data_IF_170117038561
#
_entry.id   IF_170117038561
#
_cell.length_a   1.000
_cell.length_b   1.000
_cell.length_c   1.000
_cell.angle_alpha   90.00
_cell.angle_beta   90.00
_cell.angle_gamma   90.00
#
_symmetry.space_group_name_H-M   'P 1'
#
loop_
_entity.id
_entity.type
_entity.pdbx_description
1 polymer ?
#
# COMPACT_ATOMS: atom_id res chain seq x y z
N UNK A 1 55.58 -29.29 3.12
CA UNK A 1 54.59 -28.77 2.78
C UNK A 1 53.12 -28.77 2.40
N UNK A 2 52.92 -30.16 2.14
CA UNK A 2 52.01 -31.36 1.80
C UNK A 2 50.74 -30.93 2.79
N UNK A 3 50.98 -30.99 3.26
CA UNK A 3 50.08 -31.65 4.71
C UNK A 3 49.23 -29.97 5.58
N UNK A 4 50.00 -28.67 5.04
CA UNK A 4 49.05 -27.77 5.71
C UNK A 4 48.17 -27.34 4.33
N UNK A 5 48.73 -27.51 3.40
CA UNK A 5 48.01 -27.23 2.11
C UNK A 5 46.74 -28.02 2.08
N UNK A 6 46.69 -29.33 2.45
CA UNK A 6 45.46 -30.09 2.33
C UNK A 6 44.38 -29.55 3.59
N UNK A 7 45.08 -29.01 4.45
CA UNK A 7 44.26 -28.55 6.08
C UNK A 7 43.44 -27.03 5.40
N UNK A 8 44.27 -26.51 4.39
CA UNK A 8 43.67 -25.28 4.42
C UNK A 8 42.64 -25.56 2.88
N UNK A 9 42.70 -26.42 2.15
CA UNK A 9 42.04 -26.78 1.09
C UNK A 9 40.48 -27.44 1.92
N UNK A 10 40.63 -27.93 2.81
CA UNK A 10 39.40 -28.73 3.92
C UNK A 10 38.70 -28.03 4.36
N UNK A 11 39.49 -27.04 4.96
CA UNK A 11 38.79 -25.71 5.51
C UNK A 11 38.39 -24.94 4.56
N UNK A 12 38.96 -24.02 3.68
CA UNK A 12 38.07 -23.10 2.58
C UNK A 12 36.69 -24.20 1.86
N UNK A 13 36.70 -25.87 1.67
CA UNK A 13 35.71 -26.39 1.26
C UNK A 13 34.53 -26.65 2.74
N UNK A 14 34.77 -26.57 3.80
CA UNK A 14 33.79 -26.52 4.68
C UNK A 14 33.01 -24.93 4.73
N UNK A 15 33.80 -24.29 4.63
CA UNK A 15 33.19 -22.88 4.78
C UNK A 15 32.31 -22.24 3.62
N UNK A 16 32.19 -22.77 2.56
CA UNK A 16 31.56 -22.81 1.72
C UNK A 16 29.85 -23.29 1.55
N UNK A 17 30.29 -24.64 2.36
CA UNK A 17 28.52 -25.51 2.95
C UNK A 17 28.25 -24.60 3.94
N UNK A 18 28.41 -23.56 4.71
CA UNK A 18 28.11 -22.99 6.02
C UNK A 18 27.67 -21.49 5.63
N UNK A 19 27.66 -21.31 4.16
CA UNK A 19 27.33 -19.97 3.71
C UNK A 19 25.70 -20.60 2.44
N UNK A 20 25.44 -21.78 2.34
CA UNK A 20 24.43 -22.04 1.66
C UNK A 20 22.78 -22.33 2.75
N UNK A 21 22.24 -21.52 3.08
CA UNK A 21 20.91 -21.18 3.80
C UNK A 21 20.40 -21.64 2.46
N UNK A 22 19.64 -22.51 2.56
CA UNK A 22 18.25 -22.90 2.18
C UNK A 22 17.36 -22.20 1.69
N UNK A 23 17.32 -21.46 0.58
CA UNK A 23 16.16 -20.13 0.86
C UNK A 23 14.82 -21.45 0.94
N UNK A 24 14.45 -21.44 1.68
CA UNK A 24 13.24 -22.34 2.01
C UNK A 24 11.76 -21.63 1.07
N UNK A 25 11.57 -22.47 0.07
CA UNK A 25 9.90 -22.05 -0.54
C UNK A 25 9.63 -21.29 0.54
N UNK A 26 9.18 -20.07 0.22
CA UNK A 26 8.50 -19.38 1.20
C UNK A 26 6.95 -19.82 1.37
N UNK A 27 7.01 -20.58 2.67
CA UNK A 27 5.63 -21.07 3.18
C UNK A 27 4.37 -20.20 2.76
N UNK A 28 3.91 -20.50 1.54
CA UNK A 28 2.32 -20.04 1.50
C UNK A 28 1.30 -20.19 1.87
N UNK A 29 1.57 -21.41 3.61
CA UNK A 29 0.41 -21.62 4.53
C UNK A 29 0.04 -20.60 4.68
N UNK A 30 -1.91 -20.37 4.38
CA UNK A 30 -2.00 -19.11 5.34
C UNK A 30 -2.19 -18.14 4.50
N UNK A 31 -0.93 -17.44 3.63
CA UNK A 31 -0.70 -16.04 3.00
C UNK A 31 -2.04 -16.09 2.25
N UNK A 32 -2.62 -14.35 2.10
CA UNK A 32 -3.66 -14.08 1.63
C UNK A 32 -2.93 -12.67 0.25
N UNK A 33 -3.97 -13.11 -0.55
CA UNK A 33 -3.33 -11.60 -1.31
C UNK A 33 -3.86 -10.52 -0.74
N UNK A 34 -3.17 -9.74 -1.19
CA UNK A 34 -3.28 -8.18 -0.67
C UNK A 34 -4.66 -7.81 -1.57
N UNK A 35 -5.48 -7.03 -0.67
CA UNK A 35 -6.63 -6.48 -1.60
C UNK A 35 -6.11 -5.55 -2.52
N UNK A 36 -5.29 -5.17 -2.83
CA UNK A 36 -5.16 -4.17 -3.67
C UNK A 36 -4.50 -4.58 -4.80
N UNK A 37 -4.48 -5.77 -5.08
CA UNK A 37 -3.70 -6.52 -5.80
C UNK A 37 -4.86 -6.24 -7.24
N UNK A 38 -4.06 -6.06 -8.86
CA UNK A 38 -4.75 -6.16 -9.92
C UNK A 38 -4.88 -7.10 -10.29
N UNK A 39 -6.66 -6.80 -11.15
CA UNK A 39 -7.17 -8.82 -11.28
C UNK A 39 -6.38 -9.66 -12.25
N UNK A 40 -6.49 -10.46 -11.29
CA UNK A 40 -5.65 -11.79 -11.76
C UNK A 40 -3.86 -12.00 -11.24
N UNK A 41 -3.63 -10.68 -10.30
CA UNK A 41 -2.28 -10.53 -10.21
C UNK A 41 -1.98 -11.46 -8.83
N UNK A 42 -0.94 -12.50 -8.73
CA UNK A 42 -1.26 -12.99 -7.41
C UNK A 42 -0.59 -12.54 -6.28
N UNK A 43 0.46 -11.95 -6.49
CA UNK A 43 1.35 -10.99 -5.33
C UNK A 43 0.98 -9.30 -5.39
N UNK A 44 1.50 -8.84 -4.68
CA UNK A 44 2.01 -9.01 -3.37
C UNK A 44 0.92 -9.71 -2.46
N UNK A 45 1.83 -10.75 -1.64
CA UNK A 45 0.92 -11.60 -0.58
C UNK A 45 0.93 -10.77 0.75
N UNK A 46 0.13 -11.40 2.19
CA UNK A 46 0.80 -11.07 3.25
C UNK A 46 0.32 -12.14 4.36
N UNK A 47 1.52 -12.48 4.67
CA UNK A 47 1.58 -13.84 6.00
C UNK A 47 0.60 -13.55 7.18
N UNK A 48 0.53 -14.80 7.54
CA UNK A 48 -0.43 -14.58 8.62
C UNK A 48 0.80 -13.80 9.92
N UNK A 49 1.79 -13.37 9.86
CA UNK A 49 2.79 -12.69 10.39
C UNK A 49 2.70 -11.24 10.05
N UNK A 50 1.82 -11.29 9.07
CA UNK A 50 1.88 -9.00 8.44
C UNK A 50 3.45 -9.24 7.81
N UNK A 51 3.98 -10.28 7.44
CA UNK A 51 4.62 -9.80 6.44
C UNK A 51 4.08 -10.11 4.96
N UNK A 52 4.76 -8.88 3.76
CA UNK A 52 4.33 -8.97 3.09
C UNK A 52 5.60 -9.56 1.62
N UNK A 53 4.75 -10.49 0.75
CA UNK A 53 5.70 -11.50 0.00
C UNK A 53 5.24 -10.39 -1.59
N UNK A 54 6.54 -10.70 -1.69
CA UNK A 54 6.64 -9.68 -3.48
C UNK A 54 7.17 -10.77 -4.19
N UNK A 55 6.40 -11.02 -5.78
CA UNK A 55 7.17 -11.71 -6.87
C UNK A 55 6.89 -10.87 -7.71
N UNK A 56 8.50 -10.57 -8.67
CA UNK A 56 8.29 -9.69 -9.59
C UNK A 56 8.92 -11.06 -11.22
N UNK A 57 8.18 -10.43 -12.32
CA UNK A 57 9.08 -10.89 -13.28
C UNK A 57 9.77 -10.03 -14.23
N UNK A 58 10.95 -10.42 -14.23
CA UNK A 58 12.15 -9.39 -14.69
C UNK A 58 13.66 -10.60 -14.82
N UNK A 59 13.64 -11.05 -16.13
CA UNK A 59 14.42 -12.13 -15.98
C UNK A 59 15.80 -11.44 -16.74
N UNK A 60 15.80 -10.05 -16.95
CA UNK A 60 16.81 -9.46 -17.83
C UNK A 60 17.68 -8.17 -16.75
N UNK A 61 16.80 -8.30 -15.32
CA UNK A 61 17.24 -7.72 -14.57
C UNK A 61 18.40 -7.71 -13.63
N UNK A 62 19.05 -6.94 -13.60
CA UNK A 62 20.19 -7.62 -12.38
C UNK A 62 20.48 -7.00 -10.98
N UNK A 63 19.31 -6.09 -10.43
CA UNK A 63 18.85 -6.05 -9.43
C UNK A 63 17.36 -5.65 -8.95
N UNK A 64 16.79 -6.45 -8.55
CA UNK A 64 14.87 -5.79 -8.16
C UNK A 64 14.99 -5.63 -6.29
N UNK A 65 14.71 -4.86 -6.41
CA UNK A 65 14.48 -4.08 -4.61
C UNK A 65 12.97 -4.01 -4.54
N UNK A 66 12.55 -3.90 -3.53
CA UNK A 66 11.43 -3.18 -2.48
C UNK A 66 11.58 -1.96 -2.15
N UNK A 67 10.96 -1.21 -1.96
CA UNK A 67 11.09 0.63 -1.40
C UNK A 67 9.82 0.43 -0.33
N UNK A 68 10.13 0.67 1.04
CA UNK A 68 8.70 0.68 1.44
C UNK A 68 9.21 1.85 2.75
N UNK A 69 10.21 2.46 2.34
CA UNK A 69 10.98 3.45 3.46
C UNK A 69 12.13 2.69 3.90
N UNK A 70 12.19 1.65 3.68
CA UNK A 70 13.23 0.79 3.88
C UNK A 70 13.39 -0.17 2.65
N UNK A 71 14.76 0.08 1.97
CA UNK A 71 15.00 -1.08 0.73
C UNK A 71 15.12 -2.79 1.09
N UNK A 72 14.62 -3.84 0.59
CA UNK A 72 14.38 -4.85 0.66
C UNK A 72 15.09 -5.02 -0.82
N UNK A 73 16.29 -5.88 -0.70
CA UNK A 73 16.68 -6.79 -2.24
C UNK A 73 15.64 -8.10 -2.07
N UNK A 74 15.47 -8.26 -3.52
CA UNK A 74 14.79 -9.32 -3.78
C UNK A 74 16.02 -10.53 -4.39
N UNK A 75 15.51 -11.63 -3.82
CA UNK A 75 15.90 -13.60 -4.31
C UNK A 75 15.78 -13.13 -6.08
N UNK A 76 16.70 -13.64 -6.92
CA UNK A 76 16.24 -13.96 -8.30
C UNK A 76 16.42 -15.63 -8.19
N UNK A 77 15.22 -16.06 -8.87
CA UNK A 77 15.20 -17.71 -8.78
C UNK A 77 15.44 -18.33 -10.57
N UNK A 78 15.66 -18.90 -10.52
CA UNK A 78 16.31 -20.20 -11.60
C UNK A 78 15.00 -19.80 -13.15
N UNK A 79 13.44 -19.24 -12.74
CA UNK A 79 12.79 -18.67 -13.58
C UNK A 79 12.87 -17.24 -14.07
N UNK A 80 13.90 -16.84 -13.97
CA UNK A 80 13.76 -15.40 -13.59
C UNK A 80 12.72 -14.39 -12.97
N UNK A 81 12.56 -14.93 -11.94
CA UNK A 81 11.13 -14.25 -11.08
C UNK A 81 12.53 -13.57 -10.04
N UNK A 82 11.90 -12.70 -9.29
CA UNK A 82 12.27 -12.33 -8.14
C UNK A 82 11.53 -12.18 -7.16
N UNK A 83 12.13 -12.85 -5.74
CA UNK A 83 11.17 -12.85 -4.72
C UNK A 83 12.10 -12.57 -3.42
N UNK A 84 11.02 -11.63 -2.49
CA UNK A 84 11.25 -11.61 -1.38
C UNK A 84 10.00 -10.99 -0.32
N UNK A 85 10.82 -11.59 1.15
CA UNK A 85 9.46 -10.92 2.53
C UNK A 85 10.25 -10.24 3.31
N UNK A 86 9.45 -9.08 3.39
CA UNK A 86 9.87 -8.08 4.38
C UNK A 86 9.46 -7.96 5.48
N UNK A 87 10.19 -7.42 6.54
CA UNK A 87 9.78 -7.51 8.07
C UNK A 87 8.12 -7.65 8.54
N UNK A 88 7.84 -8.03 9.06
CA UNK A 88 6.05 -7.26 9.59
C UNK A 88 5.86 -5.79 9.40
N UNK A 89 4.87 -5.51 9.29
CA UNK A 89 4.41 -4.02 8.88
C UNK A 89 3.59 -3.93 9.71
N UNK A 90 3.09 -2.75 10.44
CA UNK A 90 2.28 -2.27 11.04
C UNK A 90 0.78 -2.62 10.44
N UNK A 91 -0.53 -2.67 11.25
CA UNK A 91 -1.36 -2.40 9.99
C UNK A 91 -1.71 -1.40 9.54
N UNK A 92 -2.30 -1.14 8.18
CA UNK A 92 -2.78 -0.21 7.55
C UNK A 92 -2.01 -0.30 6.65
N UNK A 93 -2.16 0.96 5.67
CA UNK A 93 -1.55 1.44 4.15
C UNK A 93 -0.55 1.61 4.04
N UNK A 94 0.35 0.99 3.09
CA UNK A 94 2.19 1.27 3.09
C UNK A 94 2.11 1.62 1.75
N UNK A 95 2.68 2.93 1.18
CA UNK A 95 3.12 3.47 0.01
C UNK A 95 4.32 2.04 -0.21
N UNK A 96 4.68 1.91 -1.44
CA UNK A 96 5.70 1.04 -2.01
C UNK A 96 6.02 1.40 -3.28
N UNK A 97 7.25 0.96 -3.63
CA UNK A 97 7.84 1.08 -4.95
C UNK A 97 8.85 0.02 -5.49
N UNK A 98 8.92 -0.60 -6.87
CA UNK A 98 9.49 -1.49 -7.39
C UNK A 98 10.74 -1.04 -7.49
N UNK A 99 11.87 -1.27 -7.32
CA UNK A 99 13.04 -0.54 -8.14
C UNK A 99 13.99 -1.64 -8.48
N UNK A 100 13.68 -0.91 -10.24
CA UNK A 100 14.45 -2.08 -11.23
C UNK A 100 15.73 -1.64 -11.92
N UNK A 101 16.92 -2.17 -11.49
CA UNK A 101 18.25 -1.49 -12.07
C UNK A 101 18.42 -0.14 -11.52
N UNK A 102 17.93 0.03 -10.36
CA UNK A 102 17.89 1.60 -9.98
C UNK A 102 17.22 2.59 -9.85
N UNK A 103 16.35 2.00 -11.06
CA UNK A 103 14.87 2.56 -11.93
C UNK A 103 13.65 2.83 -10.32
N UNK A 104 13.25 3.55 -10.01
CA UNK A 104 11.64 3.43 -9.02
C UNK A 104 10.69 3.49 -10.17
N UNK A 105 9.54 2.49 -9.61
CA UNK A 105 8.23 2.22 -10.85
C UNK A 105 7.61 1.83 -10.08
N UNK A 106 6.43 1.71 -10.31
CA UNK A 106 4.82 1.25 -9.87
C UNK A 106 5.27 -0.16 -10.08
N UNK A 107 4.69 -0.93 -9.35
CA UNK A 107 4.04 -2.15 -9.55
C UNK A 107 2.81 -2.80 -10.05
N UNK A 108 3.24 -3.62 -11.51
CA UNK A 108 1.93 -3.48 -12.46
C UNK A 108 0.94 -4.16 -11.92
N UNK A 109 1.19 -5.22 -11.07
CA UNK A 109 0.44 -5.96 -9.95
C UNK A 109 -0.49 -5.73 -8.98
N UNK A 110 0.16 -4.31 -8.35
CA UNK A 110 -1.18 -3.37 -7.12
C UNK A 110 -1.60 -2.48 -8.47
N UNK A 111 -2.85 -1.99 -8.05
CA UNK A 111 -3.85 -0.44 -8.35
C UNK A 111 -2.74 0.68 -7.91
N UNK A 112 -3.14 1.58 -8.52
CA UNK A 112 -2.17 2.79 -8.32
C UNK A 112 -3.19 4.07 -7.21
N UNK A 113 -2.20 4.37 -6.51
CA UNK A 113 -2.48 5.45 -5.06
C UNK A 113 -1.50 6.98 -5.61
N UNK A 114 -2.54 8.05 -5.28
CA UNK A 114 -1.72 8.67 -5.44
C UNK A 114 -1.18 9.01 -4.26
N UNK A 115 0.26 9.27 -4.13
CA UNK A 115 0.98 9.46 -2.79
C UNK A 115 2.32 9.51 -3.08
N UNK A 116 2.72 10.20 -2.22
CA UNK A 116 4.47 11.43 -2.83
C UNK A 116 5.24 11.77 -3.90
N UNK A 117 3.72 12.54 -3.89
CA UNK A 117 3.85 13.35 -4.99
C UNK A 117 4.04 12.25 -7.01
N UNK A 118 3.47 11.39 -6.57
CA UNK A 118 3.43 10.76 -8.01
C UNK A 118 2.46 9.40 -7.92
N UNK A 119 2.17 8.50 -8.68
CA UNK A 119 1.22 7.85 -8.67
C UNK A 119 2.35 6.19 -8.21
N UNK A 120 1.57 5.57 -6.80
CA UNK A 120 2.50 4.45 -6.62
C UNK A 120 1.81 3.43 -5.97
N UNK A 121 2.33 2.23 -5.60
CA UNK A 121 1.37 1.05 -5.31
C UNK A 121 1.85 0.86 -3.72
N UNK A 122 0.41 0.34 -3.51
CA UNK A 122 -0.14 0.25 -1.84
C UNK A 122 -0.26 -1.20 -2.06
N UNK A 123 -0.26 -1.37 -0.88
CA UNK A 123 -0.56 -2.42 0.25
C UNK A 123 -1.01 -2.14 1.48
N UNK A 124 -2.19 -2.88 1.99
CA UNK A 124 -3.03 -2.74 2.91
C UNK A 124 -2.38 -4.14 3.90
N UNK A 125 -1.95 -3.67 5.12
CA UNK A 125 -1.79 -4.61 6.21
C UNK A 125 -3.17 -5.13 7.05
N UNK A 126 -3.91 -6.15 7.11
CA UNK A 126 -5.12 -5.99 7.71
C UNK A 126 -4.92 -5.41 9.28
N UNK A 127 -6.20 -4.83 9.56
CA UNK A 127 -6.10 -4.57 11.14
C UNK A 127 -6.23 -6.37 11.87
N UNK A 128 -6.56 -5.69 13.20
CA UNK A 128 -6.79 -6.63 14.00
C UNK A 128 -8.64 -6.94 13.78
N UNK A 129 -9.17 -7.89 13.90
CA UNK A 129 -10.10 -8.05 13.81
C UNK A 129 -11.22 -8.09 14.18
N UNK A 130 -11.26 -6.88 15.27
CA UNK A 130 -12.07 -6.42 15.90
C UNK A 130 -12.35 -5.14 15.59
N UNK A 131 -11.34 -4.99 14.51
CA UNK A 131 -11.20 -3.19 14.36
C UNK A 131 -12.14 -3.29 12.43
N UNK A 132 -13.56 -2.77 12.87
CA UNK A 132 -14.39 -2.81 11.75
C UNK A 132 -14.82 -1.55 10.43
N UNK A 133 -14.39 -0.61 11.40
CA UNK A 133 -14.29 0.53 11.24
C UNK A 133 -14.03 0.90 9.56
N UNK A 134 -13.52 0.05 8.93
CA UNK A 134 -13.00 0.50 7.64
C UNK A 134 -13.12 -0.80 6.50
N UNK A 135 -13.67 -1.68 7.19
CA UNK A 135 -13.88 -2.84 6.41
C UNK A 135 -15.59 -2.79 6.09
N UNK A 136 -16.00 -3.43 5.03
CA UNK A 136 -17.13 -3.28 3.99
C UNK A 136 -17.87 -4.39 4.30
N UNK A 137 -18.97 -3.03 5.54
CA UNK A 137 -20.01 -4.16 5.59
C UNK A 137 -21.65 -3.74 5.40
N UNK A 138 -22.75 -4.56 5.29
CA UNK A 138 -23.92 -4.64 4.68
C UNK A 138 -24.60 -3.28 5.25
N UNK A 139 -24.43 -2.32 5.03
CA UNK A 139 -25.27 -0.94 5.51
C UNK A 139 -25.32 0.08 4.10
N UNK A 140 -26.47 0.23 4.18
CA UNK A 140 -26.63 1.95 3.06
C UNK A 140 -25.13 2.64 3.34
N UNK A 141 -24.65 2.45 1.94
CA UNK A 141 -23.30 3.29 2.02
C UNK A 141 -23.87 4.51 1.14
N UNK A 142 -22.62 5.36 1.50
CA UNK A 142 -22.50 6.93 1.17
C UNK A 142 -22.46 6.61 -0.43
N UNK A 143 -22.48 7.86 -1.34
CA UNK A 143 -22.29 8.47 -2.72
C UNK A 143 -21.00 8.98 -2.79
N UNK A 144 -19.76 8.39 -3.59
CA UNK A 144 -18.72 9.45 -3.65
C UNK A 144 -18.77 10.09 -5.19
N UNK A 145 -18.68 11.44 -5.23
CA UNK A 145 -19.19 12.16 -6.74
C UNK A 145 -18.18 13.04 -6.98
N UNK A 146 -17.49 13.19 -8.51
CA UNK A 146 -16.44 13.84 -8.66
C UNK A 146 -17.19 14.98 -9.46
N UNK A 147 -16.46 16.10 -8.66
CA UNK A 147 -16.82 16.94 -9.37
C UNK A 147 -15.58 18.41 -10.13
N UNK A 148 -15.97 18.85 -11.24
CA UNK A 148 -14.91 19.55 -12.01
C UNK A 148 -15.71 20.67 -12.12
N UNK A 149 -14.79 21.56 -11.87
CA UNK A 149 -15.76 23.54 -11.77
C UNK A 149 -13.91 24.17 -12.32
N UNK A 150 -14.70 25.33 -12.45
CA UNK A 150 -13.73 26.60 -12.88
C UNK A 150 -13.13 27.06 -12.08
N UNK A 151 -12.25 27.24 -11.18
CA UNK A 151 -11.73 28.27 -10.38
C UNK A 151 -11.01 29.56 -11.06
N UNK A 152 -11.91 30.65 -10.49
CA UNK A 152 -11.45 31.81 -10.92
C UNK A 152 -10.65 32.94 -10.43
N UNK A 153 -10.43 31.70 -9.22
CA UNK A 153 -8.93 33.09 -8.35
C UNK A 153 -7.59 32.02 -8.92
N UNK A 154 -8.27 30.47 -9.62
CA UNK A 154 -7.09 30.02 -10.21
C UNK A 154 -6.84 30.42 -11.43
N UNK A 155 -7.32 30.65 -12.27
CA UNK A 155 -7.97 31.18 -13.34
C UNK A 155 -7.69 29.93 -14.58
N UNK A 156 -8.04 28.45 -13.73
CA UNK A 156 -8.33 26.95 -14.37
C UNK A 156 -9.12 26.30 -14.26
N UNK A 157 -9.41 25.41 -15.62
CA UNK A 157 -11.04 24.53 -15.85
C UNK A 157 -10.96 23.70 -15.59
N UNK A 158 -9.56 22.86 -14.59
CA UNK A 158 -9.51 21.44 -14.72
C UNK A 158 -9.36 20.77 -13.21
N UNK A 159 -10.32 22.04 -12.20
CA UNK A 159 -10.00 21.70 -10.65
C UNK A 159 -11.23 20.97 -10.53
N UNK A 160 -10.87 20.09 -9.54
CA UNK A 160 -11.61 18.89 -8.94
C UNK A 160 -11.85 18.72 -7.75
N UNK A 161 -13.26 18.37 -7.03
CA UNK A 161 -13.69 17.87 -6.02
C UNK A 161 -14.16 16.93 -5.83
N UNK A 162 -14.11 16.43 -4.60
CA UNK A 162 -14.72 14.96 -4.66
C UNK A 162 -15.76 15.11 -3.31
N UNK A 163 -16.93 14.97 -3.52
CA UNK A 163 -18.12 14.76 -2.29
C UNK A 163 -18.59 13.92 -2.11
N UNK A 164 -18.30 13.68 -1.19
CA UNK A 164 -19.04 12.26 -0.28
C UNK A 164 -20.67 12.97 0.71
N UNK A 165 -20.91 12.14 0.16
CA UNK A 165 -22.91 12.39 0.72
C UNK A 165 -23.65 11.12 0.86
N UNK A 166 -23.58 11.31 2.52
CA UNK A 166 -24.12 9.94 3.46
C UNK A 166 -25.23 9.36 2.56
N UNK A 167 -25.71 8.12 2.67
CA UNK A 167 -26.96 7.08 2.99
C UNK A 167 -28.13 8.14 3.07
N UNK A 168 -28.67 8.51 2.55
CA UNK A 168 -30.07 8.38 2.10
C UNK A 168 -31.42 7.41 2.18
N UNK A 169 -32.09 7.26 2.93
CA UNK A 169 -33.06 6.04 2.79
C UNK A 169 -34.32 6.76 1.73
N UNK A 170 -34.38 7.84 1.46
CA UNK A 170 -35.14 8.88 0.50
C UNK A 170 -34.65 9.47 -0.16
N UNK A 171 -35.12 10.08 -1.64
CA UNK A 171 -34.90 11.46 -2.12
C UNK A 171 -35.79 12.54 -1.68
N UNK A 172 -35.43 13.09 -0.46
CA UNK A 172 -36.22 13.99 -0.24
C UNK A 172 -36.03 15.46 -0.66
N UNK A 173 -36.27 15.70 -1.31
CA UNK A 173 -36.35 17.33 -1.81
C UNK A 173 -35.51 18.55 -0.85
N UNK A 174 -35.73 18.15 0.47
CA UNK A 174 -35.13 19.12 1.29
C UNK A 174 -34.73 18.75 2.26
N UNK A 175 -33.80 18.08 2.20
CA UNK A 175 -32.49 17.33 3.52
C UNK A 175 -31.42 18.89 3.23
N UNK A 176 -31.17 19.61 4.78
CA UNK A 176 -30.10 20.14 4.65
C UNK A 176 -28.86 19.30 5.39
N UNK A 177 -27.91 19.01 5.25
CA UNK A 177 -26.61 18.85 5.51
C UNK A 177 -25.36 19.27 6.35
N UNK A 178 -24.59 18.62 7.54
CA UNK A 178 -23.65 19.98 7.50
C UNK A 178 -22.71 19.23 6.97
N UNK A 179 -21.42 20.75 6.26
CA UNK A 179 -20.37 20.29 4.97
C UNK A 179 -19.21 20.03 5.91
N UNK A 180 -18.42 19.44 5.65
CA UNK A 180 -17.11 19.15 6.31
C UNK A 180 -15.92 19.23 5.49
N UNK A 181 -14.99 20.57 5.62
CA UNK A 181 -13.82 20.25 4.66
C UNK A 181 -13.14 19.54 4.89
N UNK A 182 -12.66 17.96 4.19
CA UNK A 182 -11.11 17.97 4.33
C UNK A 182 -10.22 17.79 3.39
N UNK A 183 -8.85 18.36 3.70
CA UNK A 183 -7.99 18.45 2.60
C UNK A 183 -6.66 17.40 2.50
N UNK A 184 -6.37 16.85 1.91
CA UNK A 184 -4.98 16.06 1.96
C UNK A 184 -3.88 16.89 1.99
N UNK A 185 -2.59 16.33 2.80
CA UNK A 185 -1.42 17.45 2.97
C UNK A 185 -0.10 16.58 2.66
N UNK A 186 0.76 17.40 2.24
CA UNK A 186 1.73 16.35 2.31
C UNK A 186 2.33 16.78 3.43
N UNK A 187 2.87 15.96 4.38
CA UNK A 187 3.39 15.76 5.59
C UNK A 187 4.94 16.36 4.92
N UNK A 188 5.69 17.15 5.95
CA UNK A 188 7.21 17.11 5.56
C UNK A 188 7.87 16.42 6.37
N UNK A 189 9.32 15.83 6.75
CA UNK A 189 9.67 15.45 7.23
C UNK A 189 9.61 16.14 8.87
N UNK A 190 9.98 17.01 8.84
CA UNK A 190 10.07 17.80 9.95
C UNK A 190 8.83 18.18 10.86
N UNK A 191 7.96 17.64 10.35
CA UNK A 191 6.37 17.82 11.04
C UNK A 191 5.37 19.07 11.15
N UNK A 192 6.20 19.77 9.66
CA UNK A 192 5.42 21.30 9.68
C UNK A 192 4.51 21.03 8.25
N UNK A 193 3.45 20.59 8.31
CA UNK A 193 2.54 20.31 7.47
C UNK A 193 2.95 21.43 6.00
N UNK A 194 2.79 21.10 4.49
CA UNK A 194 2.50 22.34 4.08
C UNK A 194 1.88 21.75 2.85
N UNK A 195 0.42 22.37 2.76
CA UNK A 195 -1.08 21.92 2.45
C UNK A 195 -0.92 21.85 0.93
N UNK A 196 -0.96 20.44 0.27
CA UNK A 196 -1.15 20.46 -1.10
C UNK A 196 -2.69 19.80 -1.55
N UNK A 197 -3.24 21.17 -1.88
CA UNK A 197 -4.37 21.32 -2.02
C UNK A 197 -5.21 20.17 -2.48
N UNK A 198 -5.88 18.44 -1.94
CA UNK A 198 -6.61 17.96 -2.73
C UNK A 198 -7.44 17.95 -1.56
N UNK A 199 -9.30 18.36 -1.89
CA UNK A 199 -10.03 18.64 -0.96
C UNK A 199 -11.09 17.82 -1.07
N UNK A 200 -11.26 16.90 -0.10
CA UNK A 200 -12.41 16.38 0.06
C UNK A 200 -13.38 16.57 1.38
N UNK A 201 -14.73 17.35 0.41
CA UNK A 201 -15.65 17.69 0.90
C UNK A 201 -16.64 16.37 1.48
N UNK A 202 -17.04 16.23 2.71
CA UNK A 202 -17.58 15.20 3.18
C UNK A 202 -18.92 15.69 3.94
N UNK A 203 -19.80 14.98 3.72
CA UNK A 203 -21.18 15.79 3.91
C UNK A 203 -22.10 14.71 5.06
N UNK A 204 -22.74 15.65 6.15
CA UNK A 204 -23.09 14.97 7.25
C UNK A 204 -24.54 14.90 7.35
N UNK A 205 -25.78 13.83 7.79
CA UNK A 205 -27.06 14.52 7.81
C UNK A 205 -27.12 14.34 9.09
N UNK A 206 -27.60 15.96 9.66
CA UNK A 206 -28.46 15.78 10.89
C UNK A 206 -30.22 15.78 10.77
N UNK A 207 -30.29 14.84 10.88
CA UNK A 207 -31.65 15.02 11.07
C UNK A 207 -32.03 15.38 12.25
N UNK A 208 -33.00 16.58 12.36
CA UNK A 208 -33.51 17.16 13.42
C UNK A 208 -34.48 16.24 14.59
N UNK A 209 -33.85 15.76 15.37
CA UNK A 209 -34.23 14.68 16.88
C UNK A 209 -33.09 14.65 17.03
N UNK A 210 -32.58 15.38 18.27
CA UNK A 210 -31.64 14.44 19.67
C UNK A 210 -30.83 14.11 19.61
N UNK A 211 -29.06 14.77 19.78
CA UNK A 211 -28.37 14.63 20.20
C UNK A 211 -28.42 14.43 21.75
N UNK A 212 -28.80 13.17 21.74
CA UNK A 212 -28.29 12.62 23.70
C UNK A 212 -26.98 11.86 23.41
N UNK A 213 -25.76 12.33 23.86
CA UNK A 213 -24.55 11.64 24.19
C UNK A 213 -24.84 10.76 25.43
N UNK A 214 -24.64 9.80 25.68
CA UNK A 214 -24.28 9.30 26.94
C UNK A 214 -22.51 8.51 26.48
N UNK A 215 -22.39 9.08 27.61
CA UNK A 215 -20.77 8.74 28.12
C UNK A 215 -20.57 6.61 28.37
#
# INVERSE_FOLDING_TARGET
>A
MEKRFILLVTFLSVVMIAMAQPVSDSDTSGSVRSEYCVRGAQYPRITPEHRAQFKVVAPEAKLVQIDLGKKYDLVRNEKGEWLGTTEPLGPGFHYYFLIVDGVRVADPSSESFYGCSMHTSGIEIPYAKDVLQYELADIPHGEVRMKRYFSKTANAGDACLFILLPATKRAKRSIRCCIFNTVAVKMKEDGCCKVVPISFSTTLLLNRKQFLWSL
#
